data_IF_864575771860
#
_entry.id   IF_864575771860
#
_cell.length_a   1.000
_cell.length_b   1.000
_cell.length_c   1.000
_cell.angle_alpha   90.00
_cell.angle_beta   90.00
_cell.angle_gamma   90.00
#
_symmetry.space_group_name_H-M   'P 1'
#
loop_
_entity.id
_entity.type
_entity.pdbx_description
1 polymer ?
#
# COMPACT_ATOMS: atom_id res chain seq x y z
N UNK A 1 2.33 11.04 58.90
CA UNK A 1 1.56 9.32 58.50
C UNK A 1 0.39 10.10 58.39
N UNK A 2 -0.12 10.27 56.92
CA UNK A 2 0.03 9.95 55.68
C UNK A 2 -0.66 10.64 54.63
N UNK A 3 -0.30 10.63 53.17
CA UNK A 3 -0.69 11.68 52.28
C UNK A 3 -1.99 9.92 51.83
N UNK A 4 -2.78 11.10 51.58
CA UNK A 4 -4.19 10.35 50.65
C UNK A 4 -4.53 10.69 49.06
N UNK A 5 -3.65 10.91 48.30
CA UNK A 5 -3.59 11.34 46.50
C UNK A 5 -4.63 10.36 45.81
N UNK A 6 -5.71 11.00 46.40
CA UNK A 6 -7.12 9.96 45.72
C UNK A 6 -6.99 10.30 44.01
N UNK A 7 -6.14 9.72 43.16
CA UNK A 7 -5.91 10.02 41.73
C UNK A 7 -6.55 9.38 41.29
N UNK A 8 -7.93 9.60 40.66
CA UNK A 8 -9.37 9.01 39.62
C UNK A 8 -7.89 9.42 38.51
N UNK A 9 -8.06 8.15 37.89
CA UNK A 9 -7.40 7.75 36.29
C UNK A 9 -8.17 7.53 35.79
N UNK A 10 -9.70 8.65 35.67
CA UNK A 10 -10.68 8.48 34.61
C UNK A 10 -9.73 8.81 33.14
N UNK A 11 -8.86 7.68 32.40
CA UNK A 11 -8.66 8.16 31.02
C UNK A 11 -8.94 6.71 30.54
N UNK A 12 -9.76 6.33 29.60
CA UNK A 12 -10.37 5.72 29.13
C UNK A 12 -9.76 5.86 27.40
N UNK A 13 -8.38 6.39 27.43
CA UNK A 13 -7.61 6.76 26.25
C UNK A 13 -7.41 4.96 25.58
N UNK A 14 -8.71 4.62 25.17
CA UNK A 14 -8.61 3.94 23.69
C UNK A 14 -7.59 4.20 22.62
N UNK A 15 -6.38 3.76 22.83
CA UNK A 15 -5.69 4.37 21.94
C UNK A 15 -6.12 3.82 20.44
N UNK A 16 -6.24 5.05 19.55
CA UNK A 16 -6.53 4.69 18.38
C UNK A 16 -5.73 3.62 17.50
N UNK A 17 -6.13 2.42 16.82
CA UNK A 17 -4.75 1.63 16.44
C UNK A 17 -4.69 2.72 14.91
N UNK A 18 -3.15 2.43 14.65
CA UNK A 18 -3.09 3.54 13.05
C UNK A 18 -3.31 2.88 11.76
N UNK A 19 -3.66 3.78 11.00
CA UNK A 19 -4.47 2.93 9.65
C UNK A 19 -3.42 2.26 8.48
N UNK A 20 -3.63 1.35 7.98
CA UNK A 20 -3.23 0.68 7.05
C UNK A 20 -3.57 1.54 5.49
N UNK A 21 -2.43 1.91 5.17
CA UNK A 21 -2.73 2.61 3.61
C UNK A 21 -1.90 2.26 2.71
N UNK A 22 -2.75 1.82 1.39
CA UNK A 22 -1.82 1.09 0.72
C UNK A 22 -1.48 2.05 -1.16
N UNK A 23 -0.73 2.33 -1.45
CA UNK A 23 -0.84 2.89 -2.49
C UNK A 23 -0.52 1.77 -3.87
N UNK A 24 -1.76 1.81 -4.91
CA UNK A 24 -1.78 0.97 -5.82
C UNK A 24 -1.53 1.57 -7.37
N UNK A 25 -0.83 0.96 -8.24
CA UNK A 25 -1.03 1.27 -9.61
C UNK A 25 0.28 0.82 -10.38
N UNK A 26 0.48 0.97 -11.62
CA UNK A 26 1.01 0.27 -12.89
C UNK A 26 2.54 0.45 -12.17
N UNK A 27 3.33 -0.09 -13.26
CA UNK A 27 5.14 -0.06 -12.86
C UNK A 27 5.73 1.54 -13.05
N UNK A 28 6.45 1.80 -12.87
CA UNK A 28 6.79 3.54 -12.56
C UNK A 28 5.59 4.90 -12.62
N UNK A 29 4.46 4.35 -12.42
CA UNK A 29 3.52 5.61 -11.79
C UNK A 29 4.26 6.40 -10.70
N UNK A 30 4.88 5.91 -9.97
CA UNK A 30 5.63 6.95 -8.82
C UNK A 30 5.12 6.10 -6.96
N UNK A 31 4.65 5.42 -7.18
CA UNK A 31 4.08 4.53 -5.45
C UNK A 31 5.66 4.87 -4.13
N UNK A 32 6.47 4.69 -5.45
CA UNK A 32 7.85 4.65 -3.97
C UNK A 32 7.83 6.38 -3.88
N UNK A 33 7.89 7.12 -4.59
CA UNK A 33 7.70 8.57 -4.24
C UNK A 33 7.28 8.79 -3.13
N UNK A 34 5.55 8.79 -3.34
CA UNK A 34 4.35 9.35 -3.28
C UNK A 34 4.34 8.82 -1.59
N UNK A 35 4.56 7.04 -1.58
CA UNK A 35 4.80 6.56 -0.24
C UNK A 35 5.55 7.22 0.68
N UNK A 36 6.97 7.51 0.15
CA UNK A 36 7.95 8.33 0.82
C UNK A 36 7.99 9.53 1.46
N UNK A 37 6.78 10.40 0.41
CA UNK A 37 6.38 11.80 1.00
C UNK A 37 5.23 11.78 1.64
N UNK A 38 4.79 10.77 1.85
CA UNK A 38 3.34 10.42 2.31
C UNK A 38 4.14 10.00 4.12
N UNK A 39 5.32 9.30 4.25
CA UNK A 39 5.92 8.98 5.00
C UNK A 39 6.51 10.07 6.03
N UNK A 40 6.72 10.71 5.51
CA UNK A 40 8.01 12.32 5.69
C UNK A 40 6.64 13.17 6.53
N UNK A 41 5.71 13.44 5.34
CA UNK A 41 4.59 14.45 5.92
C UNK A 41 3.94 13.64 7.33
N UNK A 42 3.16 12.74 7.81
CA UNK A 42 3.36 12.00 9.02
C UNK A 42 4.34 12.26 10.22
N UNK A 43 5.20 11.80 9.65
CA UNK A 43 6.53 12.21 10.71
C UNK A 43 6.57 13.09 11.02
N UNK A 44 6.71 14.55 10.33
CA UNK A 44 6.64 16.26 10.39
C UNK A 44 5.39 16.06 11.45
N UNK A 45 4.19 15.28 11.60
CA UNK A 45 3.51 16.19 12.33
C UNK A 45 3.22 15.38 13.63
N UNK A 46 4.90 14.48 13.61
CA UNK A 46 4.50 13.54 15.34
C UNK A 46 3.86 12.32 14.97
N UNK A 47 3.57 11.84 14.05
CA UNK A 47 2.31 10.66 14.06
C UNK A 47 3.42 9.52 13.50
N UNK A 48 3.48 8.34 13.60
CA UNK A 48 4.26 7.19 14.22
C UNK A 48 3.68 6.61 12.53
N UNK A 49 4.59 6.34 11.89
CA UNK A 49 4.57 5.67 10.29
C UNK A 49 5.85 4.75 9.66
N UNK A 50 5.04 4.24 9.40
CA UNK A 50 6.41 2.97 8.61
C UNK A 50 5.93 2.98 7.22
N UNK A 51 7.56 2.33 6.45
CA UNK A 51 7.16 2.38 5.10
C UNK A 51 7.32 0.83 4.76
N UNK A 52 6.19 -0.16 4.40
CA UNK A 52 6.22 -0.82 3.66
C UNK A 52 6.20 -1.19 2.49
N UNK A 53 6.31 -2.08 1.78
CA UNK A 53 6.67 -2.58 0.21
C UNK A 53 6.43 -4.38 0.18
N UNK A 54 5.27 -4.43 -1.13
CA UNK A 54 4.99 -5.84 -1.86
C UNK A 54 5.88 -5.87 -3.02
N UNK A 55 6.50 -7.11 -3.59
CA UNK A 55 6.96 -8.11 -2.33
C UNK A 55 7.82 -7.76 -1.50
N UNK A 56 8.29 -8.16 -0.28
CA UNK A 56 9.09 -7.94 0.87
C UNK A 56 10.29 -8.83 0.06
N UNK A 57 10.73 -8.37 -0.42
CA UNK A 57 12.84 -9.40 -1.53
C UNK A 57 13.53 -9.97 -0.10
N UNK A 58 13.41 -9.53 1.01
CA UNK A 58 14.09 -9.52 2.02
C UNK A 58 14.15 -11.20 2.53
N UNK A 59 12.96 -11.68 2.47
CA UNK A 59 12.69 -12.87 2.75
C UNK A 59 12.78 -13.88 2.22
N UNK A 60 12.72 -15.57 1.84
CA UNK A 60 13.10 -16.33 1.55
C UNK A 60 12.28 -16.77 0.19
N UNK A 61 10.97 -16.26 0.69
CA UNK A 61 10.15 -16.19 -0.59
C UNK A 61 10.23 -14.86 -1.53
N UNK A 62 10.33 -13.64 -0.56
CA UNK A 62 11.18 -12.70 -1.24
C UNK A 62 12.10 -12.68 -2.48
N UNK A 63 12.84 -13.62 -1.94
CA UNK A 63 14.26 -13.78 -2.71
C UNK A 63 13.56 -14.74 -4.23
N UNK A 64 12.81 -16.07 -4.25
CA UNK A 64 12.85 -16.75 -5.06
C UNK A 64 11.51 -15.20 -5.97
N UNK A 65 10.51 -14.66 -5.39
CA UNK A 65 10.30 -13.53 -6.54
C UNK A 65 10.96 -12.84 -6.70
N UNK A 66 11.82 -12.56 -6.39
CA UNK A 66 12.93 -11.83 -7.02
C UNK A 66 13.73 -11.96 -7.70
N UNK A 67 13.78 -13.59 -7.68
CA UNK A 67 14.53 -14.12 -9.06
C UNK A 67 13.39 -14.11 -10.14
N UNK A 68 12.77 -14.57 -10.15
CA UNK A 68 11.18 -14.47 -11.36
C UNK A 68 11.49 -13.07 -11.37
N UNK A 69 10.85 -11.98 -11.10
CA UNK A 69 11.12 -10.92 -11.56
C UNK A 69 11.68 -9.95 -12.18
N UNK A 70 13.61 -10.34 -12.13
CA UNK A 70 14.80 -10.08 -12.54
C UNK A 70 14.62 -11.57 -14.00
N UNK A 71 13.91 -12.20 -14.26
CA UNK A 71 14.03 -13.17 -15.17
C UNK A 71 15.33 -14.12 -15.16
N UNK A 72 15.58 -14.39 -14.03
CA UNK A 72 16.98 -15.38 -13.55
C UNK A 72 16.37 -16.86 -12.93
N UNK A 73 14.79 -17.00 -13.34
CA UNK A 73 14.25 -18.20 -12.66
C UNK A 73 12.92 -18.01 -13.71
N UNK A 74 12.21 -19.46 -13.89
CA UNK A 74 10.70 -19.58 -14.96
C UNK A 74 9.97 -19.60 -13.16
N UNK A 75 8.61 -19.98 -13.72
CA UNK A 75 7.86 -20.30 -12.58
C UNK A 75 6.75 -20.27 -12.96
N UNK A 76 5.45 -21.35 -12.89
CA UNK A 76 4.26 -21.28 -13.49
C UNK A 76 3.50 -20.37 -12.75
N UNK A 77 2.80 -19.75 -13.80
CA UNK A 77 1.70 -18.19 -13.56
C UNK A 77 1.16 -18.55 -12.19
N UNK A 78 0.67 -19.55 -11.63
CA UNK A 78 -0.17 -19.85 -10.23
C UNK A 78 0.83 -19.86 -9.59
N UNK A 79 2.10 -20.30 -9.61
CA UNK A 79 2.91 -20.71 -8.29
C UNK A 79 3.54 -19.94 -7.77
N UNK A 80 4.26 -18.94 -8.77
CA UNK A 80 4.42 -16.98 -8.50
C UNK A 80 3.52 -16.36 -7.47
N UNK A 81 2.15 -16.85 -8.48
CA UNK A 81 0.89 -15.80 -7.66
C UNK A 81 0.99 -16.18 -6.16
N UNK A 82 0.83 -17.36 -5.94
CA UNK A 82 1.03 -18.16 -4.64
C UNK A 82 2.03 -17.79 -3.56
N UNK A 83 3.23 -17.60 -4.27
CA UNK A 83 4.34 -16.90 -3.82
C UNK A 83 4.06 -15.72 -3.53
N UNK A 84 3.52 -14.88 -4.53
CA UNK A 84 3.24 -13.36 -3.98
C UNK A 84 2.21 -13.17 -3.12
N UNK A 85 1.09 -14.21 -2.49
CA UNK A 85 0.25 -13.95 -1.44
C UNK A 85 1.22 -14.34 -0.34
N UNK A 86 1.76 -15.44 -0.29
CA UNK A 86 2.22 -15.96 1.30
C UNK A 86 2.85 -14.87 1.61
N UNK A 87 3.86 -14.06 0.30
CA UNK A 87 4.90 -13.31 1.15
C UNK A 87 4.36 -11.90 1.63
N UNK A 88 2.80 -11.73 1.19
CA UNK A 88 2.23 -11.30 2.14
C UNK A 88 1.47 -11.68 3.69
N UNK A 89 1.16 -12.82 3.27
CA UNK A 89 0.66 -13.71 4.67
C UNK A 89 1.96 -13.74 5.71
N UNK A 90 3.22 -13.78 5.12
CA UNK A 90 4.08 -13.93 6.83
C UNK A 90 4.44 -12.83 7.14
N UNK A 91 3.91 -11.43 6.83
CA UNK A 91 3.99 -10.24 7.43
C UNK A 91 2.52 -9.63 7.61
N UNK A 92 1.75 -10.41 7.95
CA UNK A 92 0.00 -10.31 8.21
C UNK A 92 0.15 -10.06 9.87
N UNK A 93 0.95 -10.75 10.79
CA UNK A 93 0.89 -10.64 11.91
C UNK A 93 1.66 -9.44 12.59
N UNK A 94 2.49 -9.52 11.79
CA UNK A 94 3.36 -8.12 12.14
C UNK A 94 2.58 -6.77 11.83
N UNK A 95 2.26 -7.33 10.81
CA UNK A 95 1.40 -5.89 10.52
C UNK A 95 0.40 -5.69 11.43
N UNK A 96 -0.10 -6.50 12.06
CA UNK A 96 -1.72 -6.43 13.16
C UNK A 96 -1.08 -6.16 13.94
N UNK A 97 -0.01 -6.45 14.94
CA UNK A 97 0.74 -6.03 16.09
C UNK A 97 1.10 -4.09 16.18
N UNK A 98 1.37 -3.91 14.77
CA UNK A 98 2.39 -2.41 14.66
C UNK A 98 0.75 -1.73 14.35
N UNK A 99 -0.28 -2.37 13.51
CA UNK A 99 -1.35 -1.12 13.46
C UNK A 99 -2.16 -0.73 14.92
N UNK A 100 -2.36 -2.14 15.61
CA UNK A 100 -2.52 -2.03 16.82
C UNK A 100 -1.65 -1.39 18.20
N UNK A 101 -1.00 -0.56 17.81
CA UNK A 101 0.41 -0.31 18.64
C UNK A 101 -0.09 1.39 18.17
N UNK A 102 -0.59 1.58 17.36
CA UNK A 102 -1.31 3.15 16.51
C UNK A 102 -0.11 3.48 15.79
N UNK A 103 1.04 2.83 15.24
CA UNK A 103 1.31 3.25 14.00
C UNK A 103 0.85 2.44 12.47
N UNK A 104 0.48 3.95 12.10
CA UNK A 104 0.12 3.64 10.33
C UNK A 104 1.50 3.17 9.45
N UNK A 105 0.71 2.52 8.64
CA UNK A 105 1.73 1.13 7.65
C UNK A 105 1.23 1.73 6.14
N UNK A 106 1.75 2.54 5.61
CA UNK A 106 2.00 3.23 4.47
C UNK A 106 3.08 1.91 3.60
N UNK A 107 1.79 1.09 2.85
CA UNK A 107 2.46 -0.02 1.63
C UNK A 107 2.40 0.79 0.75
N UNK A 108 3.92 0.45 -0.42
CA UNK A 108 4.02 0.41 -1.64
C UNK A 108 3.38 -1.10 -2.28
N UNK A 109 1.94 -1.18 -2.86
CA UNK A 109 1.86 -1.95 -3.72
C UNK A 109 1.12 -3.47 -2.46
N UNK A 110 0.23 -4.44 -2.73
CA UNK A 110 -0.57 -4.78 -1.81
C UNK A 110 -1.49 -6.10 -2.19
N UNK A 111 -2.32 -6.74 -1.97
CA UNK A 111 -3.29 -7.92 -2.44
C UNK A 111 -3.64 -7.04 -3.77
N UNK A 112 -4.09 -6.09 -4.06
CA UNK A 112 -4.37 -5.50 -5.27
C UNK A 112 -3.37 -6.01 -6.62
N UNK A 113 -2.45 -5.51 -6.13
CA UNK A 113 -1.36 -5.84 -7.37
C UNK A 113 -0.86 -7.13 -7.41
N UNK A 114 -1.27 -8.02 -6.45
CA UNK A 114 -1.28 -9.83 -6.76
C UNK A 114 -2.42 -9.71 -7.63
N UNK A 115 -3.45 -9.52 -7.67
CA UNK A 115 -4.95 -10.06 -8.14
C UNK A 115 -4.69 -9.06 -9.75
N UNK A 116 -4.42 -7.98 -9.65
CA UNK A 116 -4.38 -7.25 -10.97
C UNK A 116 -3.35 -7.89 -12.19
N UNK A 117 -1.63 -8.12 -11.56
CA UNK A 117 -0.97 -8.55 -12.25
C UNK A 117 -1.21 -10.26 -12.79
N UNK A 118 -1.92 -11.01 -12.05
CA UNK A 118 -2.17 -12.24 -12.46
C UNK A 118 -3.36 -12.56 -12.99
N UNK A 119 -4.55 -11.81 -13.05
CA UNK A 119 -5.64 -11.83 -13.94
C UNK A 119 -5.39 -11.05 -15.38
N UNK A 120 -4.06 -9.67 -15.22
CA UNK A 120 -3.56 -10.01 -16.87
C UNK A 120 -2.49 -10.74 -17.59
N UNK A 121 -2.20 -11.62 -16.66
CA UNK A 121 -1.66 -12.77 -17.38
C UNK A 121 -2.49 -14.34 -18.03
N UNK A 122 -3.97 -13.72 -17.46
CA UNK A 122 -4.86 -14.80 -18.19
C UNK A 122 -5.67 -15.57 -17.00
N UNK A 123 -5.01 -15.58 -16.11
CA UNK A 123 -5.61 -16.23 -14.32
C UNK A 123 -7.27 -15.95 -14.01
N UNK A 124 -7.65 -16.30 -14.16
CA UNK A 124 -9.32 -16.48 -13.33
C UNK A 124 -9.35 -15.20 -12.46
N UNK A 125 -9.71 -14.15 -12.47
CA UNK A 125 -10.06 -13.26 -11.04
C UNK A 125 -10.70 -13.38 -9.83
N UNK A 126 -11.32 -14.41 -9.47
CA UNK A 126 -12.09 -15.41 -8.69
C UNK A 126 -10.98 -15.96 -8.43
N UNK A 127 -10.36 -16.74 -8.57
CA UNK A 127 -8.84 -17.48 -8.29
C UNK A 127 -7.87 -16.58 -7.97
N UNK A 128 -7.82 -15.55 -8.56
CA UNK A 128 -6.41 -14.81 -8.15
C UNK A 128 -6.98 -14.14 -6.72
N UNK A 129 -8.07 -13.78 -5.80
CA UNK A 129 -8.57 -12.90 -4.68
C UNK A 129 -8.45 -14.16 -4.29
N UNK A 130 -8.32 -15.39 -4.14
CA UNK A 130 -9.19 -16.41 -2.29
C UNK A 130 -7.87 -16.35 -2.03
N UNK A 131 -6.62 -16.49 -2.49
CA UNK A 131 -5.34 -16.48 -1.67
C UNK A 131 -5.32 -15.17 -0.62
N UNK A 132 -6.25 -14.29 -1.18
CA UNK A 132 -5.85 -12.65 -0.36
C UNK A 132 -6.96 -12.51 0.79
N UNK A 133 -7.76 -13.59 0.73
CA UNK A 133 -9.29 -13.84 1.94
C UNK A 133 -8.18 -13.57 3.20
N UNK A 134 -8.59 -12.96 3.73
CA UNK A 134 -8.36 -12.78 5.70
C UNK A 134 -6.92 -12.17 5.25
N UNK A 135 -6.25 -11.83 4.79
CA UNK A 135 -5.72 -10.56 4.99
C UNK A 135 -6.06 -8.85 5.53
N UNK A 136 -5.23 -8.21 5.73
CA UNK A 136 -5.85 -6.71 6.85
C UNK A 136 -6.46 -5.82 5.55
N UNK A 137 -7.75 -5.39 5.64
CA UNK A 137 -8.39 -4.87 4.80
C UNK A 137 -7.48 -3.53 4.98
N UNK A 138 -7.11 -2.17 3.71
CA UNK A 138 -6.52 -1.58 4.02
C UNK A 138 -7.73 -0.27 4.44
N UNK A 139 -7.15 0.73 4.78
CA UNK A 139 -8.34 1.96 5.38
C UNK A 139 -8.45 2.47 4.21
N UNK A 140 -7.23 2.42 3.66
CA UNK A 140 -7.53 4.04 2.48
C UNK A 140 -6.47 2.88 1.15
N UNK A 141 -6.61 3.34 0.16
CA UNK A 141 -6.34 2.68 -1.23
C UNK A 141 -6.01 3.48 -2.34
N UNK A 142 -5.00 4.43 -1.99
CA UNK A 142 -4.46 5.11 -3.42
C UNK A 142 -4.12 4.86 -4.52
N UNK A 143 -4.81 4.97 -5.57
CA UNK A 143 -4.41 4.67 -6.65
C UNK A 143 -4.09 5.51 -7.60
N UNK A 144 -2.90 5.58 -7.98
CA UNK A 144 -1.94 6.22 -8.72
C UNK A 144 -2.06 6.07 -10.00
N UNK A 145 -3.05 6.73 -10.94
CA UNK A 145 -3.79 6.40 -12.26
C UNK A 145 -2.41 7.65 -13.35
N UNK A 146 -1.81 6.76 -14.09
CA UNK A 146 -1.21 7.38 -15.66
C UNK A 146 -1.25 6.50 -16.31
N UNK A 147 -1.37 6.69 -17.96
CA UNK A 147 -1.14 6.07 -18.79
C UNK A 147 -0.13 4.79 -18.74
N UNK A 148 -0.46 4.02 -19.27
CA UNK A 148 1.07 2.92 -19.74
C UNK A 148 2.27 3.15 -20.47
N UNK A 149 1.85 4.88 -21.30
CA UNK A 149 2.41 5.06 -22.92
C UNK A 149 3.67 6.52 -21.62
N UNK A 150 2.90 6.92 -20.75
CA UNK A 150 3.89 8.00 -19.68
C UNK A 150 4.65 7.38 -18.80
N UNK A 151 4.04 6.05 -18.47
CA UNK A 151 4.71 5.21 -16.99
C UNK A 151 5.86 4.44 -18.22
N UNK A 152 5.93 4.10 -19.10
CA UNK A 152 7.25 3.40 -19.76
C UNK A 152 8.01 4.89 -20.43
N UNK A 153 7.97 5.75 -20.58
CA UNK A 153 8.52 7.03 -20.54
C UNK A 153 9.43 7.66 -19.48
N UNK A 154 9.46 6.71 -18.22
CA UNK A 154 9.89 7.39 -17.17
C UNK A 154 11.49 6.67 -16.59
N UNK A 155 12.35 6.61 -16.42
CA UNK A 155 14.10 6.23 -16.25
C UNK A 155 14.22 4.96 -15.87
N UNK A 156 14.62 3.61 -16.48
CA UNK A 156 14.71 2.70 -15.93
C UNK A 156 13.49 1.21 -16.25
N UNK A 157 12.78 2.06 -17.22
CA UNK A 157 11.28 1.21 -17.59
C UNK A 157 12.42 -0.04 -18.61
N UNK A 158 11.40 -1.27 -18.29
CA UNK A 158 11.92 -2.55 -19.09
C UNK A 158 13.16 -3.50 -18.45
N UNK A 159 12.86 -3.18 -17.10
CA UNK A 159 14.44 -3.80 -16.24
C UNK A 159 13.76 -4.73 -15.56
N UNK A 160 12.44 -5.29 -15.19
CA UNK A 160 12.10 -6.83 -14.88
C UNK A 160 10.76 -7.01 -15.71
N UNK A 161 10.54 -8.19 -15.69
CA UNK A 161 9.70 -8.70 -16.50
C UNK A 161 8.72 -8.28 -16.26
N UNK A 162 7.58 -7.83 -15.98
CA UNK A 162 6.41 -6.85 -15.79
C UNK A 162 6.58 -5.65 -16.82
N UNK A 163 7.45 -4.51 -17.01
CA UNK A 163 7.94 -3.92 -17.25
C UNK A 163 7.57 -3.48 -18.73
N UNK A 164 6.47 -3.79 -19.38
CA UNK A 164 6.34 -3.89 -21.26
C UNK A 164 4.79 -3.56 -21.30
N UNK A 165 4.72 -2.62 -21.94
CA UNK A 165 3.85 -1.81 -22.34
C UNK A 165 2.29 -2.39 -22.62
N UNK A 166 2.53 -3.46 -23.30
CA UNK A 166 1.48 -4.03 -23.56
C UNK A 166 0.90 -4.73 -22.54
N UNK A 167 1.66 -5.22 -21.58
CA UNK A 167 1.23 -6.06 -20.59
C UNK A 167 0.76 -5.05 -19.55
N UNK A 168 1.11 -4.20 -19.07
CA UNK A 168 0.95 -2.85 -18.10
C UNK A 168 -0.47 -2.33 -18.72
N UNK A 169 -0.77 -2.28 -20.16
CA UNK A 169 -2.23 -2.05 -20.43
C UNK A 169 -3.19 -3.01 -20.67
N UNK A 170 -3.02 -4.02 -20.15
CA UNK A 170 -3.67 -5.55 -19.52
C UNK A 170 -3.93 -5.57 -17.93
N UNK A 171 -2.54 -4.96 -17.13
CA UNK A 171 -2.85 -4.55 -15.89
C UNK A 171 -3.23 -3.75 -15.65
N UNK A 172 -3.39 -2.39 -16.37
CA UNK A 172 -4.37 -1.19 -16.23
C UNK A 172 -6.08 -1.89 -16.41
N UNK A 173 -6.72 -2.71 -17.05
CA UNK A 173 -7.61 -3.11 -17.63
C UNK A 173 -8.10 -4.14 -16.11
N UNK A 174 -7.06 -5.14 -16.01
CA UNK A 174 -7.81 -5.60 -14.70
C UNK A 174 -7.54 -4.79 -13.22
N UNK A 175 -6.88 -3.56 -13.00
CA UNK A 175 -7.04 -2.10 -11.58
C UNK A 175 -7.89 -2.19 -12.31
N UNK A 176 -8.92 -1.65 -13.12
CA UNK A 176 -10.27 -0.79 -13.47
C UNK A 176 -11.59 -1.68 -13.06
N UNK A 177 -11.15 -2.97 -13.55
CA UNK A 177 -12.32 -4.31 -12.50
C UNK A 177 -12.03 -4.66 -11.17
N UNK A 178 -11.29 -4.28 -10.17
CA UNK A 178 -10.70 -3.90 -8.92
C UNK A 178 -11.56 -2.89 -8.27
N UNK A 179 -11.84 -1.50 -8.93
CA UNK A 179 -12.22 -0.43 -8.38
C UNK A 179 -13.13 -1.07 -7.14
N UNK A 180 -13.22 -0.51 -5.91
CA UNK A 180 -14.30 -0.64 -4.99
C UNK A 180 -14.53 0.89 -3.93
N UNK A 181 -15.45 0.79 -3.61
CA UNK A 181 -15.64 2.32 -2.38
C UNK A 181 -14.62 3.00 -1.91
N UNK A 182 -13.51 1.92 -1.25
CA UNK A 182 -12.28 2.13 -0.95
C UNK A 182 -11.24 2.98 -1.30
N UNK A 183 -11.39 3.28 -2.89
CA UNK A 183 -10.36 3.57 -3.72
C UNK A 183 -10.44 5.16 -3.57
N UNK A 184 -9.57 5.69 -3.48
CA UNK A 184 -9.54 7.09 -4.43
C UNK A 184 -8.59 7.15 -5.70
N UNK A 185 -9.15 7.69 -6.70
CA UNK A 185 -8.19 7.67 -7.67
C UNK A 185 -7.32 9.23 -7.64
N UNK A 186 -6.72 9.20 -8.14
CA UNK A 186 -5.51 10.15 -8.08
C UNK A 186 -4.75 10.36 -9.71
N UNK A 187 -5.01 11.36 -10.23
CA UNK A 187 -4.83 12.01 -11.29
C UNK A 187 -3.38 12.11 -10.75
N UNK A 188 -1.95 12.59 -11.67
CA UNK A 188 -1.18 13.07 -11.66
C UNK A 188 -0.68 13.53 -10.42
N UNK A 189 0.85 13.97 -10.41
CA UNK A 189 2.07 13.55 -9.52
C UNK A 189 1.71 14.61 -8.21
N UNK A 190 0.70 15.14 -7.95
CA UNK A 190 0.72 16.13 -6.70
C UNK A 190 -0.17 15.79 -5.76
N UNK A 191 0.39 15.32 -4.58
CA UNK A 191 -0.02 15.09 -3.09
C UNK A 191 -1.06 13.84 -2.88
N UNK A 192 -0.25 12.94 -2.94
CA UNK A 192 -0.72 11.62 -1.45
C UNK A 192 -1.32 12.23 -0.54
N UNK A 193 -0.51 13.14 0.44
CA UNK A 193 -0.48 13.85 1.60
C UNK A 193 -1.96 13.96 1.90
N UNK A 194 -2.49 15.21 0.50
CA UNK A 194 -3.86 15.94 0.92
C UNK A 194 -5.07 14.82 0.80
N UNK A 195 -4.96 14.08 0.01
CA UNK A 195 -5.50 12.90 0.18
C UNK A 195 -5.93 12.10 0.79
N UNK A 196 -5.03 11.74 1.80
CA UNK A 196 -5.03 10.83 3.10
C UNK A 196 -5.87 11.72 4.08
N UNK A 197 -5.48 13.23 3.97
CA UNK A 197 -6.26 13.73 4.97
C UNK A 197 -7.64 14.28 4.67
N UNK A 198 -7.97 14.74 3.69
CA UNK A 198 -9.38 14.30 3.45
C UNK A 198 -9.97 13.18 3.67
N UNK A 199 -9.39 11.86 3.54
CA UNK A 199 -10.36 10.51 3.65
C UNK A 199 -10.06 10.20 4.92
N UNK A 200 -9.50 11.24 5.98
CA UNK A 200 -9.65 10.77 7.49
C UNK A 200 -11.42 10.43 7.73
N UNK A 201 -11.73 9.41 8.19
CA UNK A 201 -13.41 9.49 9.16
C UNK A 201 -13.22 10.57 10.10
N UNK A 202 -14.30 11.17 10.15
CA UNK A 202 -14.42 11.99 10.92
C UNK A 202 -14.64 11.66 12.25
N UNK A 203 -13.51 11.49 12.84
CA UNK A 203 -13.07 11.63 14.22
C UNK A 203 -11.62 10.90 14.38
N UNK A 204 -11.04 10.37 13.09
CA UNK A 204 -9.24 10.74 13.38
C UNK A 204 -9.26 12.29 13.99
N UNK A 205 -9.25 12.17 15.08
CA UNK A 205 -8.10 13.55 15.82
C UNK A 205 -6.96 13.98 15.06
N UNK A 206 -6.67 14.58 13.75
CA UNK A 206 -5.49 15.35 14.06
C UNK A 206 -5.74 16.33 15.12
N UNK A 207 -5.09 16.94 15.41
CA UNK A 207 -4.84 17.75 16.15
C UNK A 207 -5.18 19.31 15.11
N UNK A 208 -5.89 20.32 15.46
CA UNK A 208 -6.44 21.10 14.88
C UNK A 208 -5.84 22.66 14.11
N UNK A 209 -5.15 21.52 13.65
CA UNK A 209 -4.47 23.27 12.63
C UNK A 209 -3.45 22.83 11.57
N UNK A 210 -3.69 23.38 10.53
CA UNK A 210 -3.10 23.81 9.00
C UNK A 210 -3.89 22.19 7.85
N UNK A 211 -5.20 22.79 7.52
CA UNK A 211 -5.43 22.74 5.90
C UNK A 211 -5.33 24.51 5.72
N UNK A 212 -4.53 24.76 4.64
CA UNK A 212 -4.45 25.55 4.28
C UNK A 212 -3.38 26.69 4.62
N UNK A 213 -2.22 26.35 4.45
CA UNK A 213 -1.75 27.91 4.00
C UNK A 213 -0.83 27.33 2.50
N UNK A 214 -1.44 28.14 1.21
CA UNK A 214 -0.71 28.12 -0.30
C UNK A 214 0.48 28.68 0.25
N UNK A 215 1.58 28.09 -0.09
CA UNK A 215 2.77 28.84 -0.59
C UNK A 215 2.67 30.23 -1.83
N UNK A 216 2.84 31.07 -1.26
CA UNK A 216 2.82 32.47 -2.26
C UNK A 216 3.23 32.06 -3.91
#
# INVERSE_FOLDING_TARGET
MANNLNSNSNGNNSESRGALVVLEGLDRCGKTTQSSRLHKYLEGLGHAAELWRFPDRTTSVGQMISSYLSNQSQLDDRAIHLLFSANRWEKRTLMETKLKSGTTIIVDRYSYSGVAFSSAKGLNIGWCKAPEIGLLAPDLVLYLDISPEKAAERGGYGGERYEQLEFQKKVQESYRALHGASWKLKHDNKEAASAFLISLPRGFRLPCALLLKRPA
#
